data_IF_437167830261
#
_entry.id   IF_437167830261
#
_cell.length_a   1.000
_cell.length_b   1.000
_cell.length_c   1.000
_cell.angle_alpha   90.00
_cell.angle_beta   90.00
_cell.angle_gamma   90.00
#
_symmetry.space_group_name_H-M   'P 1'
#
loop_
_entity.id
_entity.type
_entity.pdbx_description
1 polymer ?
#
# COMPACT_ATOMS: atom_id res chain seq x y z
N UNK A 1 -13.56 -3.46 -6.65
CA UNK A 1 -13.55 -2.07 -5.26
C UNK A 1 -14.95 -3.24 -4.66
N UNK A 2 -16.31 -3.91 -5.16
CA UNK A 2 -16.53 -4.01 -3.64
C UNK A 2 -16.20 -5.01 -2.92
N UNK A 3 -15.76 -6.06 -3.34
CA UNK A 3 -14.93 -7.06 -1.94
C UNK A 3 -14.68 -6.11 -1.00
N UNK A 4 -14.03 -5.28 -1.24
CA UNK A 4 -12.99 -4.96 -0.32
C UNK A 4 -13.68 -3.11 0.35
N UNK A 5 -14.66 -3.20 -0.19
CA UNK A 5 -15.19 -2.01 0.24
C UNK A 5 -16.45 -2.73 1.22
N UNK A 6 -16.54 -4.26 1.02
CA UNK A 6 -17.37 -4.45 1.47
C UNK A 6 -17.05 -4.99 3.22
N UNK A 7 -15.64 -5.29 2.90
CA UNK A 7 -14.87 -6.04 4.15
C UNK A 7 -14.43 -4.38 4.65
N UNK A 8 -14.39 -3.33 4.53
CA UNK A 8 -14.18 -1.71 5.56
C UNK A 8 -15.54 -1.54 6.09
N UNK A 9 -16.92 -1.72 5.09
CA UNK A 9 -18.06 -1.44 5.68
C UNK A 9 -18.83 -2.52 6.91
N UNK A 10 -18.19 -3.49 6.70
CA UNK A 10 -18.46 -4.60 7.52
C UNK A 10 -17.98 -4.29 9.05
N UNK A 11 -16.68 -4.04 9.09
CA UNK A 11 -15.86 -3.78 10.36
C UNK A 11 -15.94 -2.19 10.34
N UNK A 12 -17.22 -1.25 10.07
CA UNK A 12 -17.49 -0.15 10.49
C UNK A 12 -16.48 0.88 9.99
N UNK A 13 -15.80 0.73 9.37
CA UNK A 13 -14.59 2.20 8.70
C UNK A 13 -15.33 3.30 8.21
N UNK A 14 -15.16 4.17 8.97
CA UNK A 14 -15.17 5.89 8.12
C UNK A 14 -14.05 5.72 7.23
N UNK A 15 -14.14 5.41 5.74
CA UNK A 15 -13.02 5.47 5.12
C UNK A 15 -12.17 6.43 4.88
N UNK A 16 -13.41 7.93 4.45
CA UNK A 16 -12.82 8.94 4.09
C UNK A 16 -11.68 9.58 5.13
N UNK A 17 -12.39 8.80 6.31
CA UNK A 17 -11.46 9.32 7.86
C UNK A 17 -9.55 8.64 7.73
N UNK A 18 -9.96 7.36 7.43
CA UNK A 18 -9.06 6.30 7.44
C UNK A 18 -8.20 6.55 6.67
N UNK A 19 -8.79 6.97 5.60
CA UNK A 19 -7.73 7.55 4.06
C UNK A 19 -6.96 8.42 4.10
N UNK A 20 -7.70 9.60 4.95
CA UNK A 20 -6.75 10.89 5.22
C UNK A 20 -5.77 10.20 6.40
N UNK A 21 -6.07 9.72 7.20
CA UNK A 21 -4.76 9.26 8.27
C UNK A 21 -3.70 8.83 7.80
N UNK A 22 -3.89 7.56 6.75
CA UNK A 22 -3.51 7.07 6.03
C UNK A 22 -2.39 7.56 5.17
N UNK A 23 -2.99 8.73 4.33
CA UNK A 23 -1.99 9.30 3.17
C UNK A 23 -1.51 10.70 3.99
N UNK A 24 -1.25 10.80 5.14
CA UNK A 24 -1.12 11.94 5.57
C UNK A 24 0.48 12.51 5.28
N UNK A 25 0.56 13.88 5.10
CA UNK A 25 2.03 14.63 4.53
C UNK A 25 3.11 14.78 5.59
N UNK A 26 2.70 14.27 6.91
CA UNK A 26 3.78 14.13 7.98
C UNK A 26 4.36 13.05 8.05
N UNK A 27 5.91 13.17 8.02
CA UNK A 27 6.41 11.79 7.91
C UNK A 27 6.77 11.79 9.79
N UNK A 28 6.44 10.60 10.37
CA UNK A 28 6.71 10.07 11.69
C UNK A 28 7.71 9.17 11.55
N UNK A 29 8.78 8.83 12.77
CA UNK A 29 10.11 8.40 13.45
C UNK A 29 10.15 7.51 12.17
N UNK A 30 9.31 6.35 12.65
CA UNK A 30 8.84 4.91 11.88
C UNK A 30 9.03 5.28 10.41
N UNK A 31 8.06 6.23 9.95
CA UNK A 31 8.09 6.46 7.89
C UNK A 31 9.46 6.40 7.52
N UNK A 32 10.66 6.69 8.28
CA UNK A 32 11.90 7.15 7.72
C UNK A 32 12.51 5.83 7.18
N UNK A 33 12.69 5.14 8.50
CA UNK A 33 13.30 3.77 8.45
C UNK A 33 12.19 2.83 7.10
N UNK A 34 11.00 2.72 7.29
CA UNK A 34 10.43 2.08 6.22
C UNK A 34 10.30 2.70 4.99
N UNK A 35 10.15 4.23 4.49
CA UNK A 35 10.60 5.09 3.37
C UNK A 35 11.72 4.34 2.96
N UNK A 36 12.89 4.76 3.61
CA UNK A 36 14.06 3.66 3.21
C UNK A 36 14.16 2.41 2.84
N UNK A 37 13.22 1.68 3.40
CA UNK A 37 13.59 0.17 2.74
C UNK A 37 12.49 0.30 1.95
N UNK A 38 11.34 0.79 1.34
CA UNK A 38 10.48 0.99 0.44
C UNK A 38 10.92 1.15 -0.92
N UNK A 39 11.91 2.43 -0.62
CA UNK A 39 12.63 3.19 -1.76
C UNK A 39 13.81 1.86 -2.00
N UNK A 40 14.67 1.75 -1.29
CA UNK A 40 15.86 0.28 -1.95
C UNK A 40 14.90 -0.77 -3.07
N UNK A 41 13.69 -0.90 -2.37
CA UNK A 41 12.89 -2.07 -2.92
C UNK A 41 11.83 -1.66 -4.30
N UNK A 42 11.59 -0.48 -3.94
CA UNK A 42 11.32 -0.03 -5.33
C UNK A 42 12.20 -0.04 -6.74
N UNK A 43 13.40 0.11 -6.24
CA UNK A 43 14.81 0.27 -7.48
C UNK A 43 14.66 -1.70 -8.28
N UNK A 44 14.42 -1.66 -7.46
CA UNK A 44 14.18 -3.95 -7.50
C UNK A 44 12.95 -4.23 -7.88
N UNK A 45 12.07 -3.35 -7.99
CA UNK A 45 10.82 -3.82 -8.49
C UNK A 45 10.77 -3.81 -9.91
N UNK A 46 11.19 -4.78 -10.43
CA UNK A 46 11.29 -5.32 -12.05
C UNK A 46 9.98 -5.38 -12.85
N UNK A 47 9.26 -4.47 -12.45
CA UNK A 47 7.61 -3.70 -12.87
C UNK A 47 7.50 -2.67 -14.15
N UNK A 48 7.60 -2.96 -15.64
CA UNK A 48 7.33 -2.06 -16.48
C UNK A 48 6.97 -0.97 -16.09
N UNK A 49 5.85 -0.88 -15.86
CA UNK A 49 5.08 0.24 -15.24
C UNK A 49 6.58 1.76 -14.92
N UNK A 50 6.50 1.26 -13.55
CA UNK A 50 7.86 1.81 -12.94
C UNK A 50 9.03 2.24 -13.88
N UNK A 51 9.32 1.87 -15.19
CA UNK A 51 10.49 2.29 -16.22
C UNK A 51 10.03 3.29 -17.30
N UNK A 52 11.06 4.15 -17.41
CA UNK A 52 10.32 5.55 -18.27
C UNK A 52 10.25 6.78 -17.64
N UNK A 53 9.90 7.58 -18.99
CA UNK A 53 9.75 8.97 -18.52
C UNK A 53 8.41 8.82 -17.14
N UNK A 54 7.39 7.98 -17.11
CA UNK A 54 6.45 8.32 -15.79
C UNK A 54 7.39 7.52 -14.45
N UNK A 55 8.23 6.74 -14.88
CA UNK A 55 8.23 5.54 -13.66
C UNK A 55 8.38 6.08 -12.68
N UNK A 56 9.32 7.34 -12.49
CA UNK A 56 9.65 8.35 -10.82
C UNK A 56 8.14 8.51 -10.49
N UNK A 57 7.19 9.23 -11.34
CA UNK A 57 5.52 8.99 -10.71
C UNK A 57 5.30 8.08 -10.05
N UNK A 58 5.24 6.79 -11.07
CA UNK A 58 4.57 5.97 -10.41
C UNK A 58 5.04 4.87 -9.25
N UNK A 59 6.37 5.44 -9.07
CA UNK A 59 7.53 5.06 -8.40
C UNK A 59 7.12 5.66 -6.76
N UNK A 60 6.87 7.00 -6.81
CA UNK A 60 6.06 8.23 -6.27
C UNK A 60 4.73 7.61 -5.21
N UNK A 61 3.82 7.11 -5.85
CA UNK A 61 2.64 6.70 -6.10
C UNK A 61 2.39 5.11 -5.34
N UNK A 62 3.06 4.09 -5.75
CA UNK A 62 3.65 3.16 -5.33
C UNK A 62 4.14 3.07 -4.19
N UNK A 63 5.07 4.30 -3.78
CA UNK A 63 5.99 4.69 -2.08
C UNK A 63 4.87 5.03 -1.47
N UNK A 64 3.71 5.77 -1.60
CA UNK A 64 3.09 6.16 -1.45
C UNK A 64 2.09 5.35 -0.51
N UNK A 65 1.47 4.58 -1.57
CA UNK A 65 0.12 3.07 -1.10
C UNK A 65 0.91 2.32 0.21
N UNK A 66 2.70 2.31 -0.30
CA UNK A 66 3.07 0.68 0.69
C UNK A 66 3.41 1.96 1.85
N UNK A 67 3.45 3.34 2.42
CA UNK A 67 3.93 3.72 3.24
C UNK A 67 1.93 3.82 4.20
N UNK A 68 0.98 4.41 2.96
CA UNK A 68 -0.09 4.12 3.56
C UNK A 68 -0.85 2.71 4.04
N UNK A 69 -0.66 1.67 3.38
CA UNK A 69 -0.65 0.48 4.16
C UNK A 69 0.21 0.19 5.48
N UNK A 70 1.85 0.81 5.20
CA UNK A 70 1.94 0.05 6.99
C UNK A 70 1.37 1.30 7.86
N UNK A 71 0.95 2.50 7.80
CA UNK A 71 0.64 3.31 8.83
C UNK A 71 -0.88 2.88 9.21
N UNK A 72 -1.52 1.81 8.33
CA UNK A 72 -2.50 1.20 8.40
C UNK A 72 -2.75 -0.03 9.23
N UNK A 73 -1.56 -1.09 9.11
CA UNK A 73 -1.33 -1.88 9.81
C UNK A 73 0.00 -2.08 10.45
N UNK A 74 0.20 -1.26 11.75
CA UNK A 74 1.76 -1.34 12.62
C UNK A 74 2.10 -2.72 12.54
N UNK A 75 1.17 -3.18 13.03
CA UNK A 75 1.48 -4.84 13.71
C UNK A 75 2.53 -5.61 12.41
N UNK A 76 1.79 -5.34 11.12
CA UNK A 76 2.52 -6.02 10.07
C UNK A 76 3.77 -5.36 9.53
N UNK A 77 3.26 -4.02 9.07
CA UNK A 77 4.26 -2.57 8.94
C UNK A 77 4.32 -2.87 7.05
N UNK A 78 5.19 -2.97 7.36
CA UNK A 78 6.41 -3.12 5.11
C UNK A 78 6.95 -4.82 5.59
N UNK A 79 6.41 -5.78 4.57
CA UNK A 79 7.52 -6.90 4.48
C UNK A 79 8.09 -6.87 2.80
N UNK A 80 8.81 -7.72 2.85
CA UNK A 80 10.07 -7.70 1.49
C UNK A 80 9.17 -8.29 0.96
N UNK A 81 8.30 -7.91 -0.35
CA UNK A 81 7.82 -8.36 -1.39
C UNK A 81 5.97 -7.48 -1.26
N UNK A 82 5.73 -6.55 -0.40
CA UNK A 82 4.54 -5.53 -0.60
C UNK A 82 4.68 -4.86 -1.79
N UNK A 83 6.16 -4.73 -2.22
CA UNK A 83 5.93 -3.41 -3.30
C UNK A 83 6.05 -4.25 -4.53
N UNK A 84 5.63 -5.68 -4.79
CA UNK A 84 5.46 -6.22 -6.24
C UNK A 84 3.73 -6.19 -6.04
N UNK A 85 3.61 -7.02 -4.68
CA UNK A 85 1.73 -7.22 -4.68
C UNK A 85 1.35 -5.65 -4.73
N UNK A 86 1.78 -4.66 -4.55
CA UNK A 86 1.36 -3.20 -4.76
C UNK A 86 1.57 -2.58 -6.02
N UNK A 87 2.71 -3.21 -6.60
CA UNK A 87 3.38 -2.58 -7.77
C UNK A 87 1.69 -3.22 -8.96
N UNK A 88 1.66 -4.70 -8.68
CA UNK A 88 0.23 -5.16 -9.32
C UNK A 88 -1.19 -4.31 -8.99
N UNK A 89 -1.64 -4.29 -8.06
CA UNK A 89 -2.65 -3.81 -7.33
C UNK A 89 -2.87 -2.32 -8.20
N UNK A 90 -1.67 -1.12 -7.99
CA UNK A 90 -2.08 -0.17 -8.80
C UNK A 90 -1.61 -0.17 -10.08
N UNK A 91 -1.48 -0.89 -11.15
CA UNK A 91 -1.89 -1.08 -12.19
C UNK A 91 -2.92 -1.59 -12.13
N UNK A 92 -3.49 -2.63 -11.85
CA UNK A 92 -4.92 -3.33 -11.88
C UNK A 92 -6.13 -2.11 -11.52
N UNK A 93 -5.90 -1.32 -10.75
CA UNK A 93 -6.50 -0.12 -10.19
C UNK A 93 -6.29 1.09 -10.79
N UNK A 94 -5.89 1.16 -11.94
CA UNK A 94 -5.35 2.72 -12.66
C UNK A 94 -5.05 3.65 -12.14
N UNK A 95 -3.59 3.04 -11.17
CA UNK A 95 -2.81 4.52 -10.28
C UNK A 95 -3.81 4.81 -9.43
N UNK A 96 -5.29 4.20 -9.49
CA UNK A 96 -5.96 4.43 -8.09
C UNK A 96 -5.05 4.74 -6.96
N UNK A 97 -4.80 5.31 -6.11
CA UNK A 97 -4.05 5.30 -4.77
C UNK A 97 -4.59 4.50 -3.31
N UNK A 98 -6.07 5.43 -3.44
CA UNK A 98 -7.38 4.65 -2.68
C UNK A 98 -7.65 3.25 -2.72
N UNK A 99 -8.14 3.18 -4.08
CA UNK A 99 -9.17 1.74 -4.12
C UNK A 99 -7.98 0.81 -4.00
N UNK A 100 -6.06 1.14 -4.68
CA UNK A 100 -4.88 0.07 -4.10
C UNK A 100 -5.09 0.20 -2.81
N UNK A 101 -4.98 1.19 -1.82
CA UNK A 101 -4.85 0.70 -0.45
C UNK A 101 -5.86 -0.19 -0.23
N UNK A 102 -7.29 0.11 -0.28
CA UNK A 102 -8.43 -0.89 0.17
C UNK A 102 -8.31 -1.82 -0.30
N UNK A 103 -7.93 -2.21 -1.77
CA UNK A 103 -7.42 -3.93 -1.69
C UNK A 103 -6.34 -4.12 -1.36
N UNK A 104 -5.30 -3.51 -1.01
CA UNK A 104 -4.38 -4.42 -0.02
C UNK A 104 -4.37 -4.66 1.09
N UNK A 105 -5.18 -3.95 1.82
CA UNK A 105 -5.66 -4.00 3.02
C UNK A 105 -6.83 -5.09 3.05
N UNK A 106 -8.02 -5.85 1.81
CA UNK A 106 -8.64 -6.58 2.25
C UNK A 106 -7.65 -8.03 1.86
N UNK A 107 -6.40 -7.72 0.61
CA UNK A 107 -5.71 -9.11 0.63
C UNK A 107 -5.17 -9.51 1.77
N UNK A 108 -4.47 -8.82 2.71
CA UNK A 108 -3.29 -9.07 3.77
C UNK A 108 -4.42 -9.09 4.69
N UNK A 109 -5.47 -8.76 5.65
CA UNK A 109 -6.77 -8.72 6.41
C UNK A 109 -7.67 -10.07 6.20
N UNK A 110 -8.05 -10.51 5.11
CA UNK A 110 -9.06 -11.31 4.71
C UNK A 110 -9.19 -12.28 3.47
N UNK A 111 -7.90 -12.39 2.83
CA UNK A 111 -7.16 -13.22 2.04
C UNK A 111 -6.16 -14.11 2.52
N UNK A 112 -5.05 -13.51 3.22
CA UNK A 112 -3.88 -14.25 3.42
C UNK A 112 -4.22 -15.06 4.48
N UNK A 113 -3.60 -15.91 5.22
CA UNK A 113 -3.86 -16.96 6.67
C UNK A 113 -3.55 -15.63 7.33
N UNK A 114 -4.06 -16.24 8.61
CA UNK A 114 -3.71 -15.39 9.93
C UNK A 114 -2.25 -16.06 10.14
N UNK A 115 -1.17 -15.09 10.68
CA UNK A 115 -0.22 -15.25 10.49
C UNK A 115 1.07 -15.59 9.60
N UNK A 116 0.51 -15.27 8.66
CA UNK A 116 1.15 -15.50 7.31
C UNK A 116 2.76 -14.45 7.42
N UNK A 117 2.66 -13.38 8.21
CA UNK A 117 3.81 -12.65 8.13
C UNK A 117 4.06 -12.60 9.22
N UNK A 118 3.79 -13.43 10.46
CA UNK A 118 4.19 -13.66 11.89
C UNK A 118 5.28 -14.24 12.32
#
# INVERSE_FOLDING_TARGET
LNLAERHLNARGIDWPAAERACFRGTAMPDDEELGAQILKDLHRTGCSLFCGTEGRENQAMLRRVLLAYARWNKDVGYCQGFNMLAAIILEVMEKSESDSLKVMIYLVEAVLPEGYFA
#
